data_IF_495960914897
#
_entry.id   IF_495960914897
#
_cell.length_a   1.000
_cell.length_b   1.000
_cell.length_c   1.000
_cell.angle_alpha   90.00
_cell.angle_beta   90.00
_cell.angle_gamma   90.00
#
_symmetry.space_group_name_H-M   'P 1'
#
loop_
_entity.id
_entity.type
_entity.pdbx_description
1 polymer ?
#
# COMPACT_ATOMS: atom_id res chain seq x y z
N UNK A 1 7.11 -8.55 -18.05
CA UNK A 1 5.45 -8.99 -17.59
C UNK A 1 5.30 -7.74 -16.01
N UNK A 2 4.65 -6.79 -16.12
CA UNK A 2 4.35 -5.97 -14.56
C UNK A 2 3.05 -6.99 -14.13
N UNK A 3 3.00 -6.91 -12.99
CA UNK A 3 2.23 -6.90 -11.86
C UNK A 3 1.43 -5.88 -10.95
N UNK A 4 -0.25 -5.50 -11.32
CA UNK A 4 -0.24 -4.40 -10.91
C UNK A 4 -1.35 -5.22 -10.33
N UNK A 5 -1.59 -4.71 -8.20
CA UNK A 5 -2.21 -4.78 -7.37
C UNK A 5 -2.40 -3.84 -6.48
N UNK A 6 -3.65 -3.63 -5.41
CA UNK A 6 -3.44 -2.72 -4.29
C UNK A 6 -2.25 -3.45 -3.10
N UNK A 7 -1.66 -2.19 -3.13
CA UNK A 7 -0.76 -2.37 -1.31
C UNK A 7 -1.84 -2.35 -0.49
N UNK A 8 -0.92 -3.48 0.61
CA UNK A 8 -2.08 -3.64 1.66
C UNK A 8 -1.19 -3.48 2.67
N UNK A 9 0.19 -3.75 2.97
CA UNK A 9 1.28 -3.62 3.73
C UNK A 9 2.26 -2.70 3.38
N UNK A 10 3.30 -1.87 3.80
CA UNK A 10 4.60 -1.32 4.01
C UNK A 10 4.83 -1.22 5.37
N UNK A 11 6.21 -2.53 5.58
CA UNK A 11 7.10 -2.22 6.15
C UNK A 11 8.78 -1.75 6.45
N UNK A 12 8.73 -0.39 6.18
CA UNK A 12 10.19 0.70 5.42
C UNK A 12 10.65 0.21 4.32
N UNK A 13 11.38 -0.58 3.78
CA UNK A 13 11.79 -1.06 3.02
C UNK A 13 10.93 -2.37 2.30
N UNK A 14 10.23 -3.01 2.78
CA UNK A 14 8.84 -4.26 2.01
C UNK A 14 7.85 -3.49 2.11
N UNK A 15 6.95 -3.96 0.94
CA UNK A 15 5.82 -3.41 0.31
C UNK A 15 4.84 -4.91 -0.04
N UNK A 16 3.69 -4.99 0.72
CA UNK A 16 3.09 -6.69 0.33
C UNK A 16 2.32 -6.01 -0.97
N UNK A 17 2.21 -6.75 -1.67
CA UNK A 17 0.86 -6.43 -2.66
C UNK A 17 -0.08 -7.50 -3.12
N UNK A 18 -1.68 -7.20 -3.61
CA UNK A 18 -2.52 -8.17 -3.35
C UNK A 18 -2.33 -8.57 -4.32
N UNK A 19 -2.13 -9.90 -5.38
CA UNK A 19 -2.29 -10.42 -6.51
C UNK A 19 -2.69 -11.37 -6.89
N UNK A 20 -3.96 -11.95 -5.51
CA UNK A 20 -4.66 -12.91 -5.53
C UNK A 20 -3.99 -14.04 -5.05
N UNK A 21 -2.55 -14.19 -4.72
CA UNK A 21 -1.60 -14.53 -3.60
C UNK A 21 -0.95 -12.91 -3.27
N UNK A 22 -1.05 -13.19 -1.70
CA UNK A 22 -0.04 -11.87 -1.13
C UNK A 22 1.32 -12.07 -1.64
N UNK A 23 2.01 -11.19 -2.06
CA UNK A 23 3.32 -11.10 -2.63
C UNK A 23 4.03 -10.04 -1.96
N UNK A 24 4.75 -10.52 -1.17
CA UNK A 24 5.95 -9.42 -0.75
C UNK A 24 7.38 -9.06 -1.20
N UNK A 25 7.58 -8.01 -1.51
CA UNK A 25 8.67 -7.62 -2.48
C UNK A 25 9.53 -6.12 -1.63
N UNK A 26 10.80 -5.83 -1.97
CA UNK A 26 11.34 -5.00 -1.85
C UNK A 26 10.88 -3.67 -2.26
N UNK A 27 11.13 -2.35 -1.66
CA UNK A 27 10.41 -1.13 -2.03
C UNK A 27 11.36 -0.61 -3.36
N UNK A 28 12.76 -1.41 -3.72
CA UNK A 28 12.91 -0.88 -4.89
C UNK A 28 12.70 -1.37 -6.41
N UNK A 29 12.02 -2.45 -5.72
CA UNK A 29 11.88 -3.16 -7.33
C UNK A 29 10.15 -2.66 -7.35
N UNK A 30 9.40 -1.76 -6.75
CA UNK A 30 8.04 -1.13 -6.62
C UNK A 30 7.83 0.38 -7.16
N UNK A 31 7.12 0.13 -8.15
CA UNK A 31 6.85 1.52 -8.69
C UNK A 31 5.31 1.69 -8.26
N UNK A 32 4.88 3.04 -7.42
CA UNK A 32 4.13 3.61 -7.12
C UNK A 32 3.14 4.15 -8.01
N UNK A 33 2.16 3.63 -9.12
CA UNK A 33 1.50 4.01 -10.07
C UNK A 33 0.09 4.80 -9.49
N UNK A 34 -0.41 4.72 -8.40
CA UNK A 34 -1.80 5.27 -7.96
C UNK A 34 -1.56 5.76 -6.59
N UNK A 35 -1.66 6.47 -6.18
CA UNK A 35 -1.77 6.96 -4.70
C UNK A 35 -3.09 7.33 -4.02
N UNK A 36 -4.12 6.41 -3.70
CA UNK A 36 -5.17 7.17 -2.75
C UNK A 36 -5.00 6.80 -1.29
N UNK A 37 -4.67 8.25 -1.19
CA UNK A 37 -4.66 8.59 0.40
C UNK A 37 -5.58 9.10 0.76
N UNK A 38 -6.08 7.53 1.52
CA UNK A 38 -7.58 7.57 2.48
C UNK A 38 -7.20 8.76 3.73
N UNK A 39 -7.13 9.49 3.48
CA UNK A 39 -7.12 10.61 4.91
C UNK A 39 -8.00 10.60 5.88
N UNK A 40 -7.94 9.55 6.25
CA UNK A 40 -8.71 9.21 8.02
C UNK A 40 -8.98 10.51 8.88
N UNK A 41 -9.91 11.24 8.36
CA UNK A 41 -10.34 12.49 9.32
C UNK A 41 -10.69 12.12 10.24
N UNK A 42 -9.76 12.48 11.40
CA UNK A 42 -10.44 12.34 12.78
C UNK A 42 -11.09 13.31 13.27
N UNK A 43 -12.49 12.48 12.99
CA UNK A 43 -13.74 13.51 13.55
C UNK A 43 -13.45 13.50 15.03
N UNK A 44 -12.83 14.64 15.03
CA UNK A 44 -12.78 15.34 16.70
C UNK A 44 -14.36 15.30 17.37
N UNK A 45 -14.29 14.25 18.16
CA UNK A 45 -15.44 14.09 19.18
C UNK A 45 -15.50 15.11 20.25
N UNK A 46 -15.66 16.22 19.70
CA UNK A 46 -15.45 17.71 21.04
C UNK A 46 -15.88 16.92 22.28
N UNK A 47 -15.43 16.90 23.82
CA UNK A 47 -16.04 16.72 24.82
C UNK A 47 -15.87 17.63 25.65
#
# INVERSE_FOLDING_TARGET
MESVGPVTRIDGDKVTVSLRPLVTVDAEHVRVVESHVEVATAKKADC
#
